data_IF_731270760123
#
_entry.id   IF_731270760123
#
_cell.length_a   1.000
_cell.length_b   1.000
_cell.length_c   1.000
_cell.angle_alpha   90.00
_cell.angle_beta   90.00
_cell.angle_gamma   90.00
#
_symmetry.space_group_name_H-M   'P 1'
#
loop_
_entity.id
_entity.type
_entity.pdbx_description
1 polymer ?
#
# COMPACT_ATOMS: atom_id res chain seq x y z
N UNK A 1 0.01 -3.03 28.23
CA UNK A 1 -1.03 -1.75 28.92
C UNK A 1 -0.62 -0.69 28.96
N UNK A 2 -1.23 0.19 27.63
CA UNK A 2 -0.87 1.47 28.29
C UNK A 2 -1.69 2.43 28.44
N UNK A 3 -1.74 3.44 29.08
CA UNK A 3 -1.54 4.00 30.53
C UNK A 3 -3.22 5.01 29.61
N UNK A 4 -4.40 4.72 29.87
CA UNK A 4 -5.60 5.30 29.57
C UNK A 4 -5.57 7.05 29.61
N UNK A 5 -4.38 7.29 30.22
CA UNK A 5 -4.40 9.17 30.57
C UNK A 5 -2.97 9.53 28.96
N UNK A 6 -2.09 8.42 28.99
CA UNK A 6 -1.03 8.79 27.31
C UNK A 6 -2.09 8.34 26.40
N UNK A 7 -2.81 7.29 26.24
CA UNK A 7 -3.18 7.84 24.65
C UNK A 7 -4.89 8.74 24.86
N UNK A 8 -4.79 9.39 26.18
CA UNK A 8 -6.07 10.23 25.35
C UNK A 8 -5.02 11.46 24.80
N UNK A 9 -4.37 11.77 25.35
CA UNK A 9 -3.21 12.83 24.94
C UNK A 9 -2.59 12.85 23.35
N UNK A 10 -2.20 11.35 23.10
CA UNK A 10 -2.02 11.16 21.89
C UNK A 10 -2.82 11.58 21.21
N UNK A 11 -4.08 10.96 21.36
CA UNK A 11 -5.59 11.74 20.14
C UNK A 11 -5.74 12.95 19.87
N UNK A 12 -5.34 13.55 21.21
CA UNK A 12 -5.54 15.27 21.31
C UNK A 12 -4.49 15.86 20.42
N UNK A 13 -2.98 15.26 20.32
CA UNK A 13 -2.39 15.61 19.61
C UNK A 13 -2.23 15.48 18.25
N UNK A 14 -2.83 14.11 17.83
CA UNK A 14 -3.33 13.46 16.37
C UNK A 14 -4.40 14.51 15.87
N UNK A 15 -5.37 15.26 16.99
CA UNK A 15 -6.35 15.62 16.04
C UNK A 15 -6.41 16.84 16.18
N UNK A 16 -5.21 17.30 17.08
CA UNK A 16 -4.60 18.93 16.78
C UNK A 16 -3.94 19.17 15.44
N UNK A 17 -3.13 18.26 14.95
CA UNK A 17 -2.15 18.11 13.65
C UNK A 17 -3.41 18.44 12.56
N UNK A 18 -4.43 17.43 12.60
CA UNK A 18 -5.21 17.25 11.88
C UNK A 18 -6.46 18.98 11.95
N UNK A 19 -6.51 19.36 12.61
CA UNK A 19 -7.26 20.65 12.43
C UNK A 19 -6.54 21.56 12.11
N UNK A 20 -4.91 21.63 12.14
CA UNK A 20 -3.97 22.12 11.51
C UNK A 20 -3.87 22.30 10.27
N UNK A 21 -4.23 21.23 9.17
CA UNK A 21 -4.24 21.30 8.10
C UNK A 21 -2.97 20.47 7.94
N UNK A 22 -2.30 19.43 8.67
CA UNK A 22 -1.32 19.22 8.50
C UNK A 22 0.00 19.46 8.24
N UNK A 23 0.76 20.24 9.00
CA UNK A 23 1.79 21.52 8.39
C UNK A 23 2.89 20.51 8.68
N UNK A 24 3.40 19.66 7.75
CA UNK A 24 4.77 19.15 8.12
C UNK A 24 5.85 19.85 8.40
N UNK A 25 6.57 19.24 9.19
CA UNK A 25 8.14 20.34 9.75
C UNK A 25 7.70 21.31 10.35
N UNK A 26 6.40 21.21 11.50
CA UNK A 26 5.75 22.62 11.97
C UNK A 26 6.32 21.91 13.42
N UNK A 27 6.35 22.69 14.36
CA UNK A 27 7.03 22.19 15.81
C UNK A 27 5.50 22.46 16.60
N UNK A 28 5.45 21.18 17.66
CA UNK A 28 3.93 21.46 18.54
C UNK A 28 4.52 21.88 19.62
N UNK A 29 6.02 22.30 19.54
CA UNK A 29 6.56 22.49 21.30
C UNK A 29 7.57 21.77 21.53
N UNK A 30 7.81 22.19 22.56
CA UNK A 30 9.12 21.45 23.58
C UNK A 30 8.49 20.50 24.24
N UNK A 31 9.38 19.55 25.22
CA UNK A 31 9.06 18.48 26.08
C UNK A 31 7.96 19.49 27.38
N UNK A 32 8.65 20.33 27.81
CA UNK A 32 8.27 21.18 28.60
C UNK A 32 7.11 21.98 28.44
N UNK A 33 6.68 22.80 27.08
CA UNK A 33 5.61 23.24 26.80
C UNK A 33 4.61 22.37 26.13
N UNK A 34 4.45 21.37 25.76
CA UNK A 34 3.69 19.96 25.88
C UNK A 34 3.13 19.31 27.29
N UNK A 35 4.04 19.55 28.13
CA UNK A 35 3.47 18.76 29.35
C UNK A 35 2.71 19.95 30.21
N UNK A 36 3.25 21.61 30.30
CA UNK A 36 2.51 22.31 30.43
C UNK A 36 0.96 22.58 30.48
N UNK A 37 1.16 22.43 28.67
CA UNK A 37 -0.55 22.47 28.14
C UNK A 37 -1.27 21.34 28.39
N UNK A 38 -0.85 20.42 28.12
CA UNK A 38 -1.80 18.60 28.57
C UNK A 38 -2.10 18.74 29.93
N UNK A 39 -1.15 19.29 30.96
CA UNK A 39 -1.31 19.53 32.66
C UNK A 39 -1.16 18.05 33.05
N UNK A 40 0.13 17.42 32.27
CA UNK A 40 0.55 15.57 32.66
C UNK A 40 2.32 15.63 32.97
N UNK A 41 2.28 15.13 33.75
CA UNK A 41 3.47 14.48 34.01
C UNK A 41 4.49 14.14 33.04
N UNK A 42 5.94 14.10 33.03
CA UNK A 42 6.86 13.87 31.89
C UNK A 42 6.94 12.19 31.72
N UNK A 43 6.39 11.36 32.28
CA UNK A 43 6.46 9.92 31.95
C UNK A 43 4.88 9.57 31.06
N UNK A 44 3.78 10.15 31.82
CA UNK A 44 2.56 10.30 30.64
C UNK A 44 2.69 11.11 29.58
N UNK A 45 3.52 12.44 29.37
CA UNK A 45 3.50 13.06 28.06
C UNK A 45 4.72 11.75 26.99
N UNK A 46 5.72 11.50 27.87
CA UNK A 46 6.76 10.49 26.87
C UNK A 46 6.13 9.35 26.12
N UNK A 47 4.87 8.77 27.00
CA UNK A 47 4.45 7.32 26.22
C UNK A 47 3.32 7.94 25.42
N UNK A 48 2.67 9.24 25.35
CA UNK A 48 1.70 9.70 24.66
C UNK A 48 2.62 10.04 22.97
N UNK A 49 3.63 10.39 23.29
CA UNK A 49 4.61 10.90 22.35
C UNK A 49 4.79 9.55 21.36
N UNK A 50 5.17 8.47 22.16
CA UNK A 50 5.58 7.13 21.62
C UNK A 50 4.82 6.68 20.72
N UNK A 51 3.64 6.75 21.69
CA UNK A 51 1.91 6.60 20.18
C UNK A 51 1.88 7.24 19.04
N UNK A 52 2.31 8.75 19.08
CA UNK A 52 2.40 9.20 18.08
C UNK A 52 3.85 9.19 17.27
N UNK A 53 4.72 8.61 17.65
CA UNK A 53 5.83 8.49 16.61
C UNK A 53 5.44 7.44 16.39
N UNK A 54 5.05 5.96 16.76
CA UNK A 54 4.28 4.71 16.45
C UNK A 54 3.30 4.83 15.17
N UNK A 55 2.42 5.73 15.53
CA UNK A 55 1.53 6.40 14.46
C UNK A 55 1.99 7.28 13.55
N UNK A 56 3.50 7.62 13.78
CA UNK A 56 4.14 8.10 12.74
C UNK A 56 3.52 9.61 11.72
N UNK A 57 2.93 10.28 12.99
CA UNK A 57 1.91 11.29 12.47
C UNK A 57 3.36 12.84 13.16
N UNK A 58 4.08 12.57 13.98
CA UNK A 58 5.05 13.18 14.42
C UNK A 58 6.34 12.96 15.30
N UNK A 59 7.76 13.19 15.40
CA UNK A 59 8.68 12.69 16.18
C UNK A 59 9.29 13.89 17.27
N UNK A 60 9.52 12.94 18.28
CA UNK A 60 10.20 13.91 18.30
C UNK A 60 11.91 14.28 18.39
N UNK A 61 12.65 15.56 18.15
CA UNK A 61 13.73 16.09 18.42
C UNK A 61 14.85 16.10 19.09
N UNK A 62 15.66 15.93 19.49
CA UNK A 62 16.58 16.73 21.02
C UNK A 62 17.75 17.86 20.31
N UNK A 63 17.95 18.65 21.64
CA UNK A 63 18.66 19.97 21.34
C UNK A 63 17.70 20.93 21.75
N UNK A 64 18.60 22.06 21.78
CA UNK A 64 18.20 23.14 22.17
C UNK A 64 17.17 23.76 21.54
N UNK A 65 16.92 23.72 20.10
CA UNK A 65 15.37 23.78 19.77
C UNK A 65 14.30 22.53 19.04
N UNK A 66 14.67 21.49 19.96
CA UNK A 66 13.58 20.30 19.99
C UNK A 66 12.85 20.41 20.79
N UNK A 67 11.69 19.51 19.91
CA UNK A 67 10.86 19.92 20.40
C UNK A 67 9.84 18.20 19.55
N UNK A 68 8.67 18.11 19.57
CA UNK A 68 7.71 17.60 19.00
C UNK A 68 7.60 17.74 17.48
N UNK A 69 7.23 17.43 16.29
CA UNK A 69 7.43 17.67 14.93
C UNK A 69 6.86 17.00 14.16
N UNK A 70 5.87 17.54 13.48
CA UNK A 70 4.79 16.97 12.68
C UNK A 70 5.42 16.22 11.18
N UNK A 71 5.04 15.33 11.39
CA UNK A 71 5.98 14.42 10.05
C UNK A 71 4.68 14.21 8.66
N UNK A 72 5.08 13.39 8.01
CA UNK A 72 4.22 13.42 7.23
C UNK A 72 3.78 11.72 7.24
N UNK A 73 2.69 11.46 7.24
CA UNK A 73 1.89 10.15 7.57
C UNK A 73 2.56 9.01 6.77
N UNK A 74 2.94 8.10 7.50
CA UNK A 74 2.78 6.47 6.40
C UNK A 74 2.00 5.73 6.89
N UNK A 75 1.34 5.14 5.65
CA UNK A 75 0.52 4.13 6.27
C UNK A 75 0.94 2.62 6.06
N UNK A 76 2.09 2.41 6.25
CA UNK A 76 2.95 1.48 6.52
C UNK A 76 2.36 0.36 7.53
N UNK A 77 2.43 1.22 8.93
CA UNK A 77 2.22 0.75 9.76
C UNK A 77 0.79 0.08 9.79
N UNK A 78 -0.28 0.75 9.36
CA UNK A 78 -1.57 0.49 9.40
C UNK A 78 -2.18 -0.22 8.20
N UNK A 79 -1.04 -0.74 7.57
CA UNK A 79 -1.05 -2.19 6.19
C UNK A 79 -0.92 -2.86 6.45
N UNK A 80 0.47 -2.95 7.91
CA UNK A 80 1.05 -4.16 8.29
C UNK A 80 -0.10 -4.61 9.38
N UNK A 81 -0.58 -3.71 10.00
CA UNK A 81 -1.67 -4.63 11.04
C UNK A 81 -3.18 -4.96 10.16
N UNK A 82 -3.17 -4.62 9.29
CA UNK A 82 -4.64 -5.23 8.39
C UNK A 82 -4.14 -6.39 8.01
N UNK A 83 -2.65 -6.55 7.60
CA UNK A 83 -2.35 -7.65 6.56
C UNK A 83 -2.70 -8.89 7.83
N UNK A 84 -1.83 -8.38 9.23
CA UNK A 84 -1.74 -9.67 10.24
C UNK A 84 -3.05 -10.20 10.68
N UNK A 85 -4.49 -9.03 10.83
CA UNK A 85 -5.26 -9.08 10.98
C UNK A 85 -6.09 -10.12 10.11
N UNK A 86 -5.96 -9.87 8.97
CA UNK A 86 -6.46 -10.42 7.80
C UNK A 86 -5.86 -12.46 7.78
N UNK A 87 -4.64 -12.29 7.38
CA UNK A 87 -3.71 -13.23 8.08
C UNK A 87 -4.46 -14.33 9.45
N UNK A 88 -4.87 -13.54 10.41
CA UNK A 88 -5.64 -14.26 11.43
C UNK A 88 -6.86 -14.54 11.27
N UNK A 89 -7.67 -14.02 10.32
CA UNK A 89 -8.85 -14.54 10.09
C UNK A 89 -9.00 -16.01 8.91
N UNK A 90 -7.97 -16.10 8.63
CA UNK A 90 -7.45 -17.18 7.44
C UNK A 90 -7.89 -16.65 6.05
N UNK A 91 -8.07 -15.49 5.87
CA UNK A 91 -7.93 -14.77 4.41
C UNK A 91 -7.52 -16.09 3.39
N UNK A 92 -8.74 -16.51 2.75
CA UNK A 92 -8.39 -17.72 1.26
C UNK A 92 -7.89 -16.76 0.21
N UNK A 93 -6.60 -16.80 -0.62
CA UNK A 93 -7.25 -16.47 -2.07
C UNK A 93 -8.06 -15.61 -2.83
N UNK A 94 -9.37 -17.31 -2.71
CA UNK A 94 -10.22 -16.47 -3.11
C UNK A 94 -11.02 -15.51 -2.94
N UNK A 95 -11.09 -14.88 -1.40
CA UNK A 95 -11.23 -14.16 -1.11
C UNK A 95 -10.48 -12.83 -1.87
N UNK A 96 -9.47 -12.93 -1.82
CA UNK A 96 -8.51 -11.75 -2.45
C UNK A 96 -8.44 -11.72 -3.81
N UNK A 97 -8.87 -12.55 -4.29
CA UNK A 97 -9.37 -12.23 -5.97
C UNK A 97 -10.76 -11.88 -6.11
N UNK A 98 -11.46 -12.07 -5.01
CA UNK A 98 -13.30 -11.27 -5.12
C UNK A 98 -12.64 -9.57 -5.23
N UNK A 99 -11.84 -9.48 -4.30
CA UNK A 99 -11.49 -8.02 -3.84
C UNK A 99 -11.05 -7.26 -4.77
N UNK A 100 -9.71 -7.93 -5.92
CA UNK A 100 -9.21 -7.21 -6.75
C UNK A 100 -9.26 -7.36 -7.63
N UNK A 101 -10.87 -8.22 -8.26
CA UNK A 101 -11.48 -8.28 -9.64
C UNK A 101 -12.52 -6.87 -9.50
N UNK A 102 -12.94 -6.24 -8.12
CA UNK A 102 -13.70 -5.19 -7.88
C UNK A 102 -13.05 -3.69 -7.82
N UNK A 103 -11.34 -4.13 -7.14
CA UNK A 103 -10.91 -3.01 -7.06
C UNK A 103 -9.87 -2.46 -8.13
N UNK A 104 -9.21 -3.37 -8.48
CA UNK A 104 -7.95 -3.06 -9.46
C UNK A 104 -8.93 -2.68 -10.82
N UNK A 105 -10.45 -3.09 -11.55
CA UNK A 105 -11.06 -3.02 -12.60
C UNK A 105 -11.26 -1.02 -12.29
N UNK A 106 -11.39 -0.81 -11.18
CA UNK A 106 -11.98 0.80 -11.00
C UNK A 106 -11.03 1.66 -10.71
N UNK A 107 -9.82 0.77 -10.41
CA UNK A 107 -8.20 1.67 -10.20
C UNK A 107 -7.53 2.20 -11.51
N UNK A 108 -8.13 1.17 -12.77
CA UNK A 108 -7.95 1.33 -14.24
C UNK A 108 -8.90 2.51 -14.75
N UNK A 109 -9.73 2.25 -14.78
CA UNK A 109 -10.92 3.18 -15.18
C UNK A 109 -10.47 4.63 -14.53
N UNK A 110 -10.43 4.71 -13.11
CA UNK A 110 -9.87 6.29 -12.53
C UNK A 110 -9.16 6.53 -13.35
N UNK A 111 -7.67 5.71 -13.31
CA UNK A 111 -6.65 5.97 -13.65
C UNK A 111 -6.95 6.63 -15.20
N UNK A 112 -7.51 6.01 -16.23
CA UNK A 112 -7.42 6.77 -17.29
C UNK A 112 -8.55 8.05 -17.40
N UNK A 113 -9.22 8.23 -16.58
CA UNK A 113 -9.43 9.53 -16.07
C UNK A 113 -8.89 10.14 -15.79
N UNK A 114 -7.46 10.02 -14.82
CA UNK A 114 -6.89 11.23 -14.34
C UNK A 114 -5.71 11.51 -14.79
N UNK A 115 -4.67 10.25 -15.74
CA UNK A 115 -3.79 10.48 -15.91
C UNK A 115 -3.42 11.80 -15.98
N UNK A 116 -1.77 11.72 -15.96
CA UNK A 116 -0.94 12.72 -16.31
C UNK A 116 0.41 12.21 -17.14
N UNK A 117 0.96 12.98 -17.65
CA UNK A 117 2.22 13.03 -18.52
C UNK A 117 3.35 12.31 -17.54
N UNK A 118 3.46 12.35 -16.09
CA UNK A 118 4.19 11.87 -15.01
C UNK A 118 3.50 10.76 -14.74
N UNK A 119 2.71 10.68 -15.25
CA UNK A 119 1.61 9.38 -14.07
C UNK A 119 2.00 8.15 -15.59
N UNK A 120 1.96 8.72 -16.47
CA UNK A 120 2.12 7.68 -18.07
C UNK A 120 3.87 7.21 -18.10
N UNK A 121 4.57 8.21 -17.55
CA UNK A 121 6.04 7.59 -17.16
C UNK A 121 6.36 6.99 -16.35
N UNK A 122 5.46 6.72 -15.12
CA UNK A 122 5.52 6.38 -14.07
C UNK A 122 5.48 5.09 -14.50
N UNK A 123 4.24 4.88 -15.00
CA UNK A 123 3.78 3.08 -16.15
C UNK A 123 4.36 2.47 -16.82
N UNK A 124 5.17 3.29 -17.65
CA UNK A 124 5.77 3.09 -18.56
C UNK A 124 7.28 2.21 -18.56
N UNK A 125 7.91 3.25 -17.08
CA UNK A 125 9.33 2.68 -16.44
C UNK A 125 8.67 1.28 -15.64
N UNK A 126 7.72 0.63 -15.22
CA UNK A 126 7.25 -0.27 -14.38
C UNK A 126 7.50 -1.59 -15.48
N UNK A 127 6.67 -0.89 -16.50
CA UNK A 127 6.71 -1.85 -17.72
C UNK A 127 7.80 -2.43 -17.93
N UNK A 128 8.71 -0.85 -18.32
CA UNK A 128 10.24 -1.85 -18.76
C UNK A 128 11.07 -2.36 -17.49
N UNK A 129 10.31 -2.43 -16.19
CA UNK A 129 11.32 -3.11 -15.32
C UNK A 129 10.95 -4.56 -15.21
N UNK A 130 9.41 -4.30 -15.75
CA UNK A 130 9.13 -5.83 -16.01
C UNK A 130 9.73 -6.73 -16.96
N UNK A 131 9.61 -6.06 -18.22
CA UNK A 131 10.67 -6.68 -19.12
C UNK A 131 12.16 -6.75 -18.99
N UNK A 132 12.51 -6.31 -18.25
CA UNK A 132 13.66 -6.63 -18.24
C UNK A 132 14.01 -7.83 -16.61
N UNK A 133 13.14 -8.36 -16.28
CA UNK A 133 12.84 -9.20 -14.96
C UNK A 133 13.08 -10.60 -15.59
N UNK A 134 13.72 -11.04 -14.56
CA UNK A 134 14.31 -12.88 -14.93
C UNK A 134 14.27 -13.68 -13.81
N UNK A 135 14.04 -14.77 -14.09
CA UNK A 135 13.93 -16.00 -13.05
C UNK A 135 15.43 -15.85 -12.33
N UNK A 136 15.40 -15.44 -10.99
CA UNK A 136 16.41 -15.91 -9.78
C UNK A 136 16.62 -14.35 -9.74
N UNK A 137 16.60 -13.07 -10.24
CA UNK A 137 16.35 -11.92 -9.92
C UNK A 137 15.67 -11.32 -9.18
N UNK A 138 15.58 -10.65 -7.81
CA UNK A 138 14.53 -9.68 -6.70
C UNK A 138 13.24 -9.71 -8.04
N UNK A 139 12.24 -9.37 -7.94
CA UNK A 139 11.16 -9.08 -8.06
C UNK A 139 11.27 -7.75 -8.44
N UNK A 140 10.68 -7.21 -9.56
CA UNK A 140 10.53 -5.38 -9.17
C UNK A 140 10.35 -4.58 -8.42
N UNK A 141 11.11 -3.56 -7.66
CA UNK A 141 10.70 -2.83 -7.10
C UNK A 141 9.32 -2.34 -6.64
N UNK A 142 8.59 -2.18 -7.89
CA UNK A 142 7.22 -1.53 -7.92
C UNK A 142 6.70 -2.35 -8.56
N UNK A 143 5.28 -3.10 -8.16
CA UNK A 143 3.82 -3.42 -8.51
C UNK A 143 3.59 -2.93 -9.33
N UNK A 144 2.50 -3.13 -10.49
CA UNK A 144 2.44 -2.47 -12.04
C UNK A 144 0.82 -1.73 -11.23
N UNK A 145 0.33 -2.68 -10.24
CA UNK A 145 -1.14 -2.15 -9.33
C UNK A 145 -0.83 -1.31 -8.88
N UNK A 146 0.04 -1.19 -8.04
CA UNK A 146 0.54 0.28 -6.47
C UNK A 146 0.80 1.30 -7.79
N UNK A 147 0.96 1.57 -8.84
CA UNK A 147 1.86 2.87 -9.56
C UNK A 147 0.10 3.05 -10.41
N UNK A 148 -0.51 1.93 -10.70
CA UNK A 148 -2.08 2.30 -11.68
C UNK A 148 -3.01 3.09 -10.19
N UNK A 149 -3.28 2.15 -9.41
CA UNK A 149 -3.81 2.89 -8.00
C UNK A 149 -3.31 4.06 -8.07
N UNK A 150 -1.92 4.65 -7.98
CA UNK A 150 -1.42 5.81 -7.23
C UNK A 150 -2.28 6.87 -8.39
N UNK A 151 -2.18 6.77 -9.98
CA UNK A 151 -3.22 7.50 -11.03
C UNK A 151 -4.60 7.58 -11.04
N UNK A 152 -4.82 6.26 -10.07
CA UNK A 152 -6.94 7.08 -9.69
C UNK A 152 -7.29 8.26 -8.77
N UNK A 153 -5.87 8.57 -8.56
CA UNK A 153 -6.23 10.18 -7.92
C UNK A 153 -6.54 9.61 -6.40
N UNK A 154 -7.09 8.19 -6.04
CA UNK A 154 -7.83 7.71 -5.11
C UNK A 154 -7.19 7.38 -3.75
N UNK A 155 -6.76 8.19 -2.83
CA UNK A 155 -5.58 7.36 -1.90
C UNK A 155 -6.52 6.37 -0.85
N UNK A 156 -8.01 5.74 -0.93
CA UNK A 156 -8.83 4.92 -0.21
C UNK A 156 -8.23 3.80 -0.60
N UNK A 157 -8.00 3.74 -2.54
CA UNK A 157 -8.07 2.71 -3.58
C UNK A 157 -6.57 2.12 -3.42
N UNK A 158 -5.53 3.15 -3.21
CA UNK A 158 -3.70 2.97 -3.01
C UNK A 158 -3.96 2.33 -1.88
N UNK A 159 -4.57 2.29 -1.02
CA UNK A 159 -4.57 1.78 0.54
C UNK A 159 -4.97 0.66 0.61
N UNK A 160 -6.10 0.00 -0.09
CA UNK A 160 -6.72 -1.15 -0.33
C UNK A 160 -6.07 -2.07 -1.07
N UNK A 161 -5.52 -1.50 -2.46
CA UNK A 161 -5.04 -1.95 -3.42
C UNK A 161 -3.22 -2.07 -3.03
N UNK A 162 -2.83 -2.05 -2.15
CA UNK A 162 -1.43 -2.02 -1.43
C UNK A 162 -1.46 -3.25 -0.63
N UNK A 163 -2.30 -3.16 0.31
CA UNK A 163 -2.55 -4.51 1.42
C UNK A 163 -3.19 -5.74 0.05
N UNK A 164 -3.75 -5.43 -0.32
CA UNK A 164 -4.42 -6.99 -1.46
C UNK A 164 -3.02 -7.27 -1.92
N UNK A 165 -2.44 -6.20 -2.68
CA UNK A 165 -0.94 -6.34 -3.58
C UNK A 165 -0.23 -7.42 -2.27
N UNK A 166 0.17 -7.18 -1.14
CA UNK A 166 0.93 -7.47 -0.27
C UNK A 166 0.26 -8.98 0.33
N UNK A 167 -0.25 -9.45 0.53
CA UNK A 167 -1.48 -10.65 0.57
C UNK A 167 -1.27 -11.56 -0.14
N UNK A 168 -1.60 -11.29 -1.32
CA UNK A 168 -1.16 -11.90 -2.59
C UNK A 168 0.18 -12.31 -3.03
N UNK A 169 1.03 -11.39 -3.03
CA UNK A 169 2.63 -11.88 -2.97
C UNK A 169 3.06 -13.06 -1.72
N UNK A 170 2.49 -13.00 -0.59
CA UNK A 170 2.82 -13.90 0.14
C UNK A 170 1.90 -15.48 0.29
N UNK A 171 0.93 -14.99 -0.39
CA UNK A 171 -0.12 -16.45 -0.82
C UNK A 171 0.61 -16.88 -1.62
N UNK A 172 1.38 -16.51 -3.18
CA UNK A 172 1.84 -16.96 -4.04
C UNK A 172 3.54 -17.86 -3.50
N UNK A 173 4.48 -16.90 -2.65
CA UNK A 173 5.31 -17.42 -1.84
C UNK A 173 4.97 -18.42 -0.73
N UNK A 174 4.41 -18.65 -0.15
CA UNK A 174 3.71 -20.18 0.84
C UNK A 174 3.29 -21.21 -0.40
N UNK A 175 2.95 -21.28 -1.80
CA UNK A 175 1.92 -22.47 -2.55
C UNK A 175 3.22 -22.74 -3.47
N UNK A 176 4.48 -22.25 -3.53
CA UNK A 176 5.72 -23.47 -4.01
C UNK A 176 6.53 -22.61 -4.57
N UNK A 177 7.29 -23.36 -5.41
CA UNK A 177 8.10 -22.57 -6.31
C UNK A 177 7.94 -23.55 -7.89
N UNK A 178 7.95 -22.64 -8.73
CA UNK A 178 7.37 -22.90 -10.03
C UNK A 178 8.84 -23.64 -10.89
N UNK A 179 8.90 -23.94 -11.86
CA UNK A 179 9.78 -24.54 -12.75
C UNK A 179 10.45 -23.01 -13.06
N UNK A 180 11.47 -22.83 -13.42
CA UNK A 180 12.16 -21.29 -14.29
C UNK A 180 11.63 -21.19 -15.44
N UNK A 181 11.40 -22.14 -16.16
CA UNK A 181 10.21 -22.20 -17.80
C UNK A 181 8.89 -21.70 -17.45
N UNK A 182 8.29 -21.91 -16.46
CA UNK A 182 7.16 -21.56 -16.32
C UNK A 182 6.48 -20.31 -15.61
N UNK A 183 7.80 -19.90 -14.73
CA UNK A 183 7.91 -18.66 -14.41
C UNK A 183 8.39 -17.35 -15.74
N UNK A 184 9.06 -17.79 -16.75
CA UNK A 184 9.70 -17.13 -17.51
C UNK A 184 8.09 -16.58 -18.91
N UNK A 185 7.37 -17.89 -18.91
CA UNK A 185 6.20 -17.42 -19.79
C UNK A 185 4.92 -16.82 -19.05
N UNK A 186 4.29 -17.32 -17.89
CA UNK A 186 3.60 -16.32 -16.93
C UNK A 186 4.12 -14.75 -16.43
N UNK A 187 5.07 -14.77 -16.96
CA UNK A 187 5.92 -13.20 -16.45
C UNK A 187 6.07 -11.77 -18.01
N UNK A 188 5.83 -13.11 -19.28
CA UNK A 188 5.66 -12.77 -20.96
C UNK A 188 4.59 -12.51 -20.39
N UNK A 189 3.73 -12.95 -20.22
CA UNK A 189 1.90 -12.83 -20.68
C UNK A 189 1.49 -11.91 -19.63
N UNK A 190 1.71 -11.55 -18.27
CA UNK A 190 1.31 -10.47 -17.54
C UNK A 190 1.88 -9.11 -18.13
N UNK A 191 3.10 -9.28 -18.42
CA UNK A 191 3.72 -8.05 -19.22
C UNK A 191 2.99 -7.79 -20.14
N UNK A 192 2.56 -8.47 -21.19
CA UNK A 192 1.95 -8.11 -22.54
C UNK A 192 -0.02 -7.39 -21.79
N UNK A 193 -0.26 -8.28 -20.80
CA UNK A 193 -1.34 -7.59 -19.97
C UNK A 193 -1.62 -6.20 -19.75
N UNK A 194 -0.55 -6.27 -18.89
CA UNK A 194 -0.01 -4.89 -18.18
C UNK A 194 -0.06 -3.91 -19.09
N UNK A 195 0.94 -4.11 -20.60
CA UNK A 195 0.90 -3.41 -21.71
C UNK A 195 -0.18 -2.64 -22.48
N UNK A 196 -1.39 -3.91 -22.13
CA UNK A 196 -2.37 -3.10 -23.04
C UNK A 196 -3.25 -2.32 -21.32
N UNK A 197 -3.50 -2.64 -20.72
CA UNK A 197 -3.96 -1.63 -19.62
C UNK A 197 -3.15 -0.28 -19.78
N UNK A 198 -2.11 -0.16 -19.64
CA UNK A 198 -1.56 1.33 -19.91
C UNK A 198 -1.59 1.96 -21.40
N UNK A 199 -2.11 1.28 -22.33
CA UNK A 199 -2.21 1.38 -23.76
C UNK A 199 -4.00 2.17 -23.15
N UNK A 200 -4.53 1.60 -23.16
CA UNK A 200 -5.98 2.07 -22.55
C UNK A 200 -6.31 3.23 -21.59
N UNK A 201 -5.39 3.52 -20.57
CA UNK A 201 -4.55 3.48 -19.63
C UNK A 201 -4.41 5.29 -20.26
N UNK A 202 -3.54 5.39 -20.84
CA UNK A 202 -2.89 6.52 -21.56
C UNK A 202 -3.67 7.14 -22.99
N UNK A 203 -4.29 6.39 -23.66
CA UNK A 203 -5.78 6.71 -24.42
C UNK A 203 -7.05 7.39 -24.08
N UNK A 204 -6.95 7.27 -22.50
CA UNK A 204 -8.06 7.95 -21.68
C UNK A 204 -9.06 6.77 -21.87
N UNK A 205 -9.18 5.69 -22.29
CA UNK A 205 -10.57 4.94 -22.64
C UNK A 205 -10.82 3.79 -21.05
N UNK A 206 -11.36 5.05 -20.38
CA UNK A 206 -11.65 4.29 -18.91
C UNK A 206 -12.34 3.32 -18.73
N UNK A 207 -13.34 2.63 -20.07
CA UNK A 207 -14.40 1.90 -20.17
C UNK A 207 -13.54 0.08 -20.57
N UNK A 208 -12.68 0.57 -21.60
CA UNK A 208 -11.46 -0.31 -21.75
C UNK A 208 -10.35 -0.82 -21.42
N UNK A 209 -10.32 0.03 -20.40
CA UNK A 209 -8.80 0.21 -19.22
C UNK A 209 -9.44 -0.87 -18.01
N UNK A 210 -10.82 -0.53 -17.88
CA UNK A 210 -11.42 -1.50 -16.66
C UNK A 210 -11.66 -2.71 -16.98
N UNK A 211 -12.22 -3.08 -18.85
CA UNK A 211 -12.42 -4.29 -18.99
C UNK A 211 -11.17 -5.69 -19.27
N UNK A 212 -9.55 -4.95 -19.71
CA UNK A 212 -8.68 -5.30 -19.36
C UNK A 212 -7.92 -5.71 -18.25
N UNK A 213 -8.20 -4.71 -17.25
CA UNK A 213 -8.15 -5.15 -15.82
C UNK A 213 -8.77 -6.08 -15.08
N UNK A 214 -10.19 -5.80 -15.88
CA UNK A 214 -10.98 -7.64 -15.48
C UNK A 214 -10.85 -8.78 -15.25
N UNK A 215 -9.90 -8.86 -17.16
CA UNK A 215 -9.70 -9.88 -18.02
C UNK A 215 -8.27 -10.98 -17.21
N UNK A 216 -7.23 -9.54 -16.86
CA UNK A 216 -6.21 -9.67 -16.13
C UNK A 216 -6.09 -10.33 -14.53
N UNK A 217 -7.62 -10.27 -13.99
CA UNK A 217 -7.84 -10.47 -12.74
C UNK A 217 -8.11 -11.89 -12.76
N UNK A 218 -9.18 -12.28 -13.61
CA UNK A 218 -9.88 -13.61 -13.98
C UNK A 218 -8.54 -14.65 -14.38
N UNK A 219 -7.69 -13.95 -15.40
CA UNK A 219 -6.42 -14.91 -15.71
C UNK A 219 -5.46 -15.68 -14.89
N UNK A 220 -5.33 -14.09 -13.47
CA UNK A 220 -4.38 -14.64 -12.35
C UNK A 220 -5.48 -15.52 -11.66
N UNK A 221 -6.41 -15.54 -11.65
CA UNK A 221 -7.46 -16.50 -10.92
C UNK A 221 -7.81 -18.14 -10.98
N UNK A 222 -7.59 -17.87 -12.45
CA UNK A 222 -7.41 -19.45 -13.43
C UNK A 222 -6.15 -20.02 -13.08
N UNK A 223 -5.22 -18.82 -13.66
CA UNK A 223 -3.53 -19.47 -13.29
C UNK A 223 -3.35 -20.07 -11.57
N UNK A 224 -4.47 -19.76 -10.69
CA UNK A 224 -3.63 -20.17 -9.22
C UNK A 224 -4.41 -20.99 -8.88
N UNK A 225 -5.90 -20.79 -9.23
CA UNK A 225 -6.58 -22.56 -9.21
C UNK A 225 -5.94 -23.85 -9.59
N UNK A 226 -5.11 -23.26 -10.67
CA UNK A 226 -4.72 -24.92 -12.05
C UNK A 226 -3.39 -25.16 -10.91
N UNK A 227 -2.57 -24.38 -10.22
CA UNK A 227 -1.29 -24.66 -9.28
C UNK A 227 -1.86 -24.85 -8.05
N UNK A 228 -3.14 -24.78 -7.37
CA UNK A 228 -3.36 -25.13 -6.09
C UNK A 228 -3.33 -26.51 -6.04
N UNK A 229 -4.25 -26.74 -7.13
CA UNK A 229 -4.82 -28.59 -7.51
C UNK A 229 -3.53 -29.46 -7.56
N UNK A 230 -2.71 -28.95 -8.23
CA UNK A 230 -1.48 -29.87 -8.15
C UNK A 230 -0.41 -29.91 -6.75
N UNK A 231 -0.56 -29.06 -6.44
CA UNK A 231 0.05 -29.26 -4.59
C UNK A 231 -0.84 -30.02 -4.30
N UNK A 232 -2.10 -30.06 -3.86
CA UNK A 232 -3.33 -31.05 -2.83
C UNK A 232 -2.85 -32.47 -3.92
N UNK A 233 -2.10 -32.68 -5.20
CA UNK A 233 -2.21 -33.82 -5.71
C UNK A 233 -0.76 -34.68 -5.49
N UNK A 234 0.22 -34.19 -4.82
CA UNK A 234 1.33 -34.82 -4.80
C UNK A 234 1.84 -35.04 -3.58
#
# INVERSE_FOLDING_TARGET
>A
WTDKRASKIARRIEADIVRRGWPIGASLGSESALQQRFCVSRSVLREAVRLVEHHQVARMRRGPNGGLFICEPNAGPATRAVVIYLEYLGTTIGDLLGARLVLEPLAASLAAEHIDEPGIERLRAVLRAEERWRPGLPPPPEQFYRVLAEQSKNPVLQLFIDILMRLTKRYVQKSGTQSAGEAVEAAGQVHNEHSDIVAAVTAGDSAWAKTLSERHVEAVAGWLQQHQRGNDAA
#
